data_IF_957279194073
#
_entry.id   IF_957279194073
#
_cell.length_a   1.000
_cell.length_b   1.000
_cell.length_c   1.000
_cell.angle_alpha   90.00
_cell.angle_beta   90.00
_cell.angle_gamma   90.00
#
_symmetry.space_group_name_H-M   'P 1'
#
loop_
_entity.id
_entity.type
_entity.pdbx_description
1 polymer ?
#
# COMPACT_ATOMS: atom_id res chain seq x y z
N UNK A 1 8.97 2.94 -25.47
CA UNK A 1 9.82 2.56 -24.51
C UNK A 1 9.04 2.19 -23.36
N UNK A 2 9.69 0.78 -23.13
CA UNK A 2 8.35 0.21 -22.03
C UNK A 2 8.91 0.99 -20.89
N UNK A 3 8.17 1.96 -20.27
CA UNK A 3 8.32 2.24 -18.68
C UNK A 3 8.72 1.24 -18.05
N UNK A 4 10.00 0.65 -17.49
CA UNK A 4 9.91 -0.80 -16.31
C UNK A 4 9.90 -0.11 -15.08
N UNK A 5 9.10 -0.20 -14.20
CA UNK A 5 8.35 0.19 -13.03
C UNK A 5 8.90 -0.99 -12.09
N UNK A 6 9.81 -0.56 -11.55
CA UNK A 6 10.00 -1.82 -10.01
C UNK A 6 9.23 -0.70 -9.09
N UNK A 7 8.75 -2.41 -8.21
CA UNK A 7 8.01 -2.22 -6.42
C UNK A 7 8.69 -2.76 -5.33
N UNK A 8 9.15 -1.29 -4.72
CA UNK A 8 9.53 -2.15 -3.33
C UNK A 8 9.09 -2.15 -2.55
N UNK A 9 9.26 -2.81 -1.48
CA UNK A 9 8.04 -2.90 -0.29
C UNK A 9 8.92 -2.75 0.98
N UNK A 10 8.33 -1.42 1.37
CA UNK A 10 9.12 -0.25 2.77
C UNK A 10 9.34 -1.46 3.45
N UNK A 11 8.89 -2.51 4.37
CA UNK A 11 9.08 -3.57 5.40
C UNK A 11 10.07 -4.28 5.05
N UNK A 12 10.43 -4.97 3.98
CA UNK A 12 11.47 -5.66 3.25
C UNK A 12 12.36 -4.87 3.23
N UNK A 13 12.17 -3.86 2.66
CA UNK A 13 13.56 -2.64 2.71
C UNK A 13 14.41 -2.28 4.34
N UNK A 14 13.54 -1.84 5.12
CA UNK A 14 13.42 -1.54 6.68
C UNK A 14 14.33 -2.64 7.43
N UNK A 15 13.76 -4.35 6.60
CA UNK A 15 14.20 -5.23 7.53
C UNK A 15 15.88 -5.89 6.76
N UNK A 16 15.95 -5.38 5.75
CA UNK A 16 17.06 -5.94 4.76
C UNK A 16 18.14 -5.16 5.20
N UNK A 17 18.50 -4.46 5.75
CA UNK A 17 19.86 -3.86 6.48
C UNK A 17 21.18 -3.63 5.87
N UNK A 18 20.94 -3.35 3.70
CA UNK A 18 22.13 -3.69 3.30
C UNK A 18 21.93 -5.32 2.21
N UNK A 19 20.80 -5.53 1.95
CA UNK A 19 20.63 -6.52 0.85
C UNK A 19 19.79 -6.08 -0.43
N UNK A 20 20.69 -5.27 -0.95
CA UNK A 20 20.18 -5.43 -2.48
C UNK A 20 19.03 -5.05 -3.26
N UNK A 21 18.61 -3.68 -2.42
CA UNK A 21 17.30 -3.36 -2.53
C UNK A 21 17.59 -1.57 -2.78
N UNK A 22 18.11 -0.93 -2.32
CA UNK A 22 18.43 0.52 -2.41
C UNK A 22 19.65 1.00 -0.98
N UNK A 23 20.07 1.87 -1.30
CA UNK A 23 21.25 2.10 0.21
C UNK A 23 19.81 2.68 0.86
N UNK A 24 20.60 2.35 2.51
CA UNK A 24 20.14 2.66 3.18
C UNK A 24 18.93 4.22 3.73
N UNK A 25 19.83 5.23 3.21
CA UNK A 25 19.60 6.44 3.30
C UNK A 25 18.65 7.00 2.20
N UNK A 26 18.84 6.06 0.36
CA UNK A 26 18.06 6.59 -0.27
C UNK A 26 16.40 6.96 -0.45
N UNK A 27 16.16 6.03 0.94
CA UNK A 27 14.02 5.85 0.27
C UNK A 27 13.82 7.21 1.47
N UNK A 28 14.48 7.78 2.36
CA UNK A 28 14.20 9.26 2.90
C UNK A 28 14.77 10.12 2.32
N UNK A 29 15.57 10.24 1.40
CA UNK A 29 15.72 11.30 0.21
C UNK A 29 15.10 10.86 -0.47
N UNK A 30 14.46 10.40 -1.39
CA UNK A 30 13.44 10.03 -2.20
C UNK A 30 12.13 10.83 -1.25
N UNK A 31 11.93 9.79 -0.03
CA UNK A 31 11.09 11.05 0.57
C UNK A 31 10.17 12.38 0.54
N UNK A 32 12.04 12.85 0.77
CA UNK A 32 12.03 14.56 0.84
C UNK A 32 11.28 15.33 -0.64
N UNK A 33 11.88 14.41 -1.89
CA UNK A 33 11.34 14.80 -2.94
C UNK A 33 10.00 14.79 -3.18
N UNK A 34 9.17 13.68 -2.62
CA UNK A 34 8.06 13.47 -3.08
C UNK A 34 6.84 14.28 -2.27
N UNK A 35 6.29 14.70 -3.60
CA UNK A 35 5.05 15.65 -4.08
C UNK A 35 3.73 15.06 -4.03
N UNK A 36 2.44 14.82 -3.37
CA UNK A 36 1.16 14.57 -3.83
C UNK A 36 0.37 15.88 -4.10
N UNK A 37 0.31 16.67 -4.71
CA UNK A 37 -0.07 18.54 -4.63
C UNK A 37 -1.76 17.94 -4.43
N UNK A 38 -2.90 17.20 -5.68
CA UNK A 38 -3.76 17.03 -5.10
C UNK A 38 -4.22 16.20 -3.73
N UNK A 39 -3.25 15.62 -3.24
CA UNK A 39 -3.43 14.60 -2.34
C UNK A 39 -2.49 15.21 -0.69
N UNK A 40 -2.38 16.31 -0.04
CA UNK A 40 -1.62 16.16 0.78
C UNK A 40 -1.96 15.10 1.97
N UNK A 41 -2.94 14.60 2.26
CA UNK A 41 -3.15 13.32 3.01
C UNK A 41 -1.98 12.31 2.53
N UNK A 42 -1.86 11.30 1.41
CA UNK A 42 -0.91 10.77 1.07
C UNK A 42 0.46 11.36 0.99
N UNK A 43 0.83 12.19 0.49
CA UNK A 43 1.84 13.22 1.18
C UNK A 43 2.52 12.85 2.54
N UNK A 44 1.65 13.31 3.28
CA UNK A 44 1.93 13.28 4.59
C UNK A 44 2.01 11.89 5.11
N UNK A 45 1.08 11.06 5.02
CA UNK A 45 1.38 9.50 5.20
C UNK A 45 2.40 9.04 4.52
N UNK A 46 2.62 8.91 3.39
CA UNK A 46 4.22 8.44 3.23
C UNK A 46 5.28 9.09 4.12
N UNK A 47 5.47 10.47 4.11
CA UNK A 47 6.52 11.20 4.80
C UNK A 47 6.80 10.48 6.65
N UNK A 48 5.40 10.64 7.06
CA UNK A 48 5.91 10.49 8.70
C UNK A 48 5.20 9.75 9.07
N UNK A 49 4.39 8.61 8.16
CA UNK A 49 3.23 7.47 9.08
C UNK A 49 3.87 6.28 8.28
N UNK A 50 4.27 6.23 6.77
CA UNK A 50 4.28 4.70 6.23
C UNK A 50 5.61 3.94 6.87
N UNK A 51 6.83 4.20 7.32
CA UNK A 51 8.03 3.40 8.22
C UNK A 51 7.04 2.98 9.29
N UNK A 52 6.68 3.84 10.36
CA UNK A 52 6.10 3.50 11.71
C UNK A 52 4.76 2.18 11.15
N UNK A 53 4.17 2.72 10.40
CA UNK A 53 2.97 1.50 10.37
C UNK A 53 3.34 0.35 9.47
N UNK A 54 4.32 0.13 8.29
CA UNK A 54 4.85 -0.84 7.94
C UNK A 54 5.62 -1.83 9.00
N UNK A 55 6.43 -0.74 10.23
CA UNK A 55 6.93 -1.39 11.07
C UNK A 55 5.89 -2.32 11.79
N UNK A 56 4.80 -1.82 12.18
CA UNK A 56 3.92 -1.89 13.06
C UNK A 56 2.59 -2.76 12.40
N UNK A 57 3.08 -3.52 11.32
CA UNK A 57 2.08 -4.02 10.43
C UNK A 57 0.66 -3.31 10.40
N UNK A 58 0.47 -2.36 10.58
CA UNK A 58 -1.11 -1.65 10.57
C UNK A 58 -1.23 -1.64 8.76
N UNK A 59 -0.44 -1.09 8.41
CA UNK A 59 -0.32 -0.88 6.44
C UNK A 59 1.02 -1.45 5.68
N UNK A 60 1.15 -1.94 5.10
CA UNK A 60 2.82 -2.11 4.20
C UNK A 60 2.68 -1.11 3.16
N UNK A 61 3.41 -0.18 3.00
CA UNK A 61 3.48 0.56 2.42
C UNK A 61 3.93 0.41 1.04
N UNK A 62 4.29 0.50 -0.42
CA UNK A 62 4.78 0.25 -1.43
C UNK A 62 5.06 1.09 -2.00
N UNK A 63 6.45 1.14 -2.80
CA UNK A 63 7.30 2.64 -3.38
C UNK A 63 7.49 2.01 -4.93
N UNK A 64 6.51 2.67 -5.52
CA UNK A 64 7.00 2.61 -7.05
C UNK A 64 8.44 3.33 -7.84
N UNK A 65 9.14 2.64 -8.30
CA UNK A 65 9.97 3.71 -8.92
C UNK A 65 10.14 3.50 -10.66
N UNK A 66 10.56 4.27 -11.26
CA UNK A 66 10.86 3.90 -12.73
C UNK A 66 11.82 3.14 -12.84
N UNK A 67 12.20 3.69 -14.14
CA UNK A 67 13.82 3.01 -14.90
C UNK A 67 14.93 4.17 -14.29
N UNK A 68 14.40 4.94 -14.55
CA UNK A 68 15.87 6.28 -13.79
C UNK A 68 15.97 5.65 -12.27
N UNK A 69 14.95 5.26 -10.99
CA UNK A 69 14.72 5.30 -10.03
C UNK A 69 14.15 6.37 -9.64
N UNK A 70 13.64 7.01 -10.41
CA UNK A 70 12.48 7.96 -9.40
C UNK A 70 11.69 7.36 -8.66
N UNK A 71 11.11 8.17 -7.24
CA UNK A 71 10.27 7.41 -6.90
C UNK A 71 8.57 8.41 -7.68
N UNK A 72 8.07 7.51 -8.16
CA UNK A 72 7.04 8.09 -9.33
C UNK A 72 5.55 7.90 -8.59
N UNK A 73 5.40 7.23 -7.49
CA UNK A 73 4.09 6.96 -6.62
C UNK A 73 4.69 5.51 -5.51
N UNK A 74 3.41 6.07 -4.74
CA UNK A 74 3.37 4.49 -3.44
C UNK A 74 1.77 4.12 -3.20
N UNK A 75 1.92 3.09 -2.73
CA UNK A 75 0.56 2.60 -2.56
C UNK A 75 0.84 1.83 -1.01
N UNK A 76 -0.11 2.02 0.10
CA UNK A 76 -0.44 1.42 0.98
C UNK A 76 -1.05 0.25 1.33
N UNK A 77 -0.87 -0.90 1.41
CA UNK A 77 -2.18 -2.05 1.75
C UNK A 77 -2.35 -2.39 3.26
N UNK A 78 -3.47 -2.40 3.92
CA UNK A 78 -3.81 -3.11 4.89
C UNK A 78 -4.85 -4.23 5.39
N UNK A 79 -4.40 -5.49 5.94
CA UNK A 79 -5.33 -5.98 6.03
C UNK A 79 -6.33 -6.04 7.39
N UNK A 80 -7.51 -6.30 6.54
CA UNK A 80 -8.41 -5.87 7.70
C UNK A 80 -9.57 -7.11 7.72
N UNK A 81 -9.83 -7.81 8.85
CA UNK A 81 -11.13 -8.82 9.04
C UNK A 81 -12.12 -8.17 8.42
N UNK A 82 -12.99 -8.51 8.29
CA UNK A 82 -14.55 -8.30 8.25
C UNK A 82 -15.21 -9.52 8.72
N UNK A 83 -16.36 -9.26 8.79
CA UNK A 83 -17.29 -10.22 9.89
C UNK A 83 -18.95 -10.14 9.44
N UNK A 84 -19.43 -11.23 8.96
CA UNK A 84 -20.86 -11.00 8.53
C UNK A 84 -21.56 -12.24 9.54
N UNK A 85 -22.67 -11.76 10.40
CA UNK A 85 -23.64 -12.32 10.77
C UNK A 85 -24.44 -13.36 10.22
N UNK A 86 -24.63 -14.29 10.10
CA UNK A 86 -24.83 -15.47 8.85
C UNK A 86 -26.66 -15.21 9.09
N UNK A 87 -27.24 -14.68 10.16
CA UNK A 87 -28.78 -14.18 10.32
C UNK A 87 -29.10 -13.58 9.83
N UNK A 88 -28.56 -12.54 9.07
CA UNK A 88 -28.72 -11.24 8.32
C UNK A 88 -28.35 -11.48 6.92
N UNK A 89 -27.95 -12.79 6.52
CA UNK A 89 -27.78 -12.95 5.53
C UNK A 89 -28.95 -13.73 4.45
N UNK A 90 -28.76 -13.23 3.40
CA UNK A 90 -29.99 -14.31 2.50
C UNK A 90 -29.36 -15.47 2.42
N UNK A 91 -29.64 -16.46 1.80
CA UNK A 91 -29.26 -18.24 1.34
C UNK A 91 -28.26 -17.63 0.80
N UNK A 92 -28.72 -16.50 -0.86
CA UNK A 92 -27.66 -16.71 -1.67
C UNK A 92 -26.54 -15.73 -1.04
N UNK A 93 -26.63 -14.79 -0.76
CA UNK A 93 -25.61 -14.55 0.10
C UNK A 93 -24.44 -14.96 0.74
N UNK A 94 -25.14 -16.37 1.63
CA UNK A 94 -24.12 -17.20 2.48
C UNK A 94 -23.25 -17.70 1.17
N UNK A 95 -23.72 -18.38 0.38
CA UNK A 95 -22.73 -18.79 -0.44
C UNK A 95 -21.95 -18.28 -1.34
N UNK A 96 -22.27 -16.99 -1.25
CA UNK A 96 -21.07 -16.04 -1.69
C UNK A 96 -20.40 -15.60 -0.56
N UNK A 97 -20.47 -15.07 0.29
CA UNK A 97 -19.75 -15.11 1.42
C UNK A 97 -19.14 -16.41 1.60
N UNK A 98 -19.54 -17.30 1.67
CA UNK A 98 -18.60 -18.58 1.81
C UNK A 98 -17.56 -19.35 1.32
N UNK A 99 -17.30 -19.04 0.25
CA UNK A 99 -16.36 -18.76 -1.06
C UNK A 99 -14.79 -18.49 -0.22
N UNK A 100 -15.43 -17.19 0.51
CA UNK A 100 -13.76 -16.42 0.87
C UNK A 100 -13.72 -16.03 2.10
N UNK A 101 -14.61 -16.81 2.94
CA UNK A 101 -14.54 -16.60 4.67
C UNK A 101 -14.45 -17.97 5.55
N UNK A 102 -14.31 -17.98 6.36
CA UNK A 102 -14.53 -19.05 7.27
C UNK A 102 -15.98 -18.68 8.20
N UNK A 103 -16.91 -20.30 8.47
CA UNK A 103 -17.91 -19.99 9.60
C UNK A 103 -17.18 -20.14 10.82
N UNK A 104 -17.82 -19.85 11.55
CA UNK A 104 -17.57 -19.85 13.01
C UNK A 104 -18.87 -20.30 13.64
N UNK A 105 -19.07 -21.67 13.88
CA UNK A 105 -20.36 -21.96 14.24
C UNK A 105 -20.55 -21.63 16.11
N UNK A 106 -19.55 -21.20 16.92
CA UNK A 106 -19.68 -20.70 18.09
C UNK A 106 -20.33 -19.45 18.06
N UNK A 107 -19.81 -18.59 17.21
CA UNK A 107 -20.28 -17.22 16.85
C UNK A 107 -21.47 -16.73 16.30
N UNK A 108 -21.98 -17.94 15.08
CA UNK A 108 -22.63 -18.27 14.02
C UNK A 108 -22.53 -16.89 13.03
N UNK A 109 -20.70 -16.68 12.41
CA UNK A 109 -20.35 -15.51 11.55
C UNK A 109 -19.55 -16.02 10.68
N UNK A 110 -19.17 -15.56 9.54
CA UNK A 110 -18.68 -15.60 8.78
C UNK A 110 -16.79 -14.21 8.96
N UNK A 111 -16.28 -14.75 8.73
CA UNK A 111 -14.77 -13.82 8.66
C UNK A 111 -14.16 -14.02 7.31
N UNK A 112 -14.02 -13.10 7.05
CA UNK A 112 -13.35 -12.98 5.49
C UNK A 112 -11.68 -12.11 6.41
N UNK A 113 -10.85 -12.17 5.43
CA UNK A 113 -9.78 -10.94 5.23
C UNK A 113 -9.83 -10.31 3.99
N UNK A 114 -9.93 -9.20 4.20
CA UNK A 114 -9.76 -8.52 2.71
C UNK A 114 -8.46 -7.49 2.81
N UNK A 115 -7.44 -7.08 1.68
CA UNK A 115 -6.39 -6.19 1.82
C UNK A 115 -7.66 -5.17 1.07
N UNK A 116 -7.26 -3.88 1.91
CA UNK A 116 -7.20 -2.38 1.60
C UNK A 116 -6.60 -1.67 1.22
N UNK A 117 -6.80 -0.61 -0.19
CA UNK A 117 -5.56 0.49 -0.01
C UNK A 117 -6.02 1.28 0.88
N UNK A 118 -4.98 1.50 1.20
CA UNK A 118 -5.05 2.80 2.68
C UNK A 118 -4.76 4.14 1.93
N UNK A 119 -3.96 3.92 1.15
CA UNK A 119 -3.25 4.77 0.40
C UNK A 119 -2.80 4.44 -0.42
N UNK A 120 -3.24 5.90 -1.74
CA UNK A 120 -2.42 5.69 -3.04
C UNK A 120 -2.04 6.75 -3.18
N UNK A 121 -0.80 7.68 -3.51
CA UNK A 121 0.04 8.63 -3.59
C UNK A 121 0.85 8.30 -5.29
N UNK A 122 0.40 9.61 -6.07
CA UNK A 122 1.35 9.74 -7.19
C UNK A 122 2.73 11.19 -6.87
N UNK A 123 3.64 10.75 -6.89
CA UNK A 123 4.54 11.82 -7.26
C UNK A 123 4.34 13.10 -8.68
N UNK A 124 4.14 14.07 -8.00
CA UNK A 124 4.11 14.65 -9.67
C UNK A 124 5.43 16.13 -9.66
N UNK A 125 6.35 15.61 -8.63
CA UNK A 125 7.56 16.27 -8.60
C UNK A 125 8.12 16.43 -9.92
N UNK A 126 7.99 14.91 -10.23
CA UNK A 126 9.11 14.73 -11.56
C UNK A 126 8.36 14.43 -12.60
N UNK A 127 6.87 15.11 -12.48
CA UNK A 127 5.46 15.09 -13.75
C UNK A 127 5.69 16.85 -14.25
N UNK A 128 6.57 17.44 -13.61
CA UNK A 128 6.72 19.00 -14.09
C UNK A 128 7.64 19.12 -15.50
N UNK A 129 8.05 18.34 -15.62
CA UNK A 129 9.03 18.42 -16.89
C UNK A 129 8.30 18.99 -17.92
N UNK A 130 8.39 20.20 -18.30
CA UNK A 130 8.02 21.27 -19.79
C UNK A 130 8.18 20.14 -20.84
N UNK A 131 6.67 19.42 -21.37
CA UNK A 131 7.29 19.03 -22.84
C UNK A 131 7.43 20.16 -23.66
N UNK A 132 9.21 19.79 -24.26
CA UNK A 132 10.07 20.17 -25.19
C UNK A 132 8.88 21.12 -26.56
N UNK A 133 9.26 22.32 -26.29
CA UNK A 133 8.76 22.94 -27.82
C UNK A 133 9.44 23.19 -28.54
#
# INVERSE_FOLDING_TARGET
MGSNYTVINLKQYLDAKGKNLLPDDQIYKDFGSFSCGPNADAERFLLNNSISFSRKKQSVSYCVYDGDKHLVGYFALAVKPVTFCSEVLSKTAQKVVERVSKYDANTKEYSASGYLIAQLGKNFYFGNFPQES
#
